data_IF_315867244601
#
_entry.id   IF_315867244601
#
_cell.length_a   1.000
_cell.length_b   1.000
_cell.length_c   1.000
_cell.angle_alpha   90.00
_cell.angle_beta   90.00
_cell.angle_gamma   90.00
#
_symmetry.space_group_name_H-M   'P 1'
#
loop_
_entity.id
_entity.type
_entity.pdbx_description
1 polymer ?
#
# COMPACT_ATOMS: atom_id res chain seq x y z
N UNK A 1 1.85 -36.96 -41.99
CA UNK A 1 2.87 -37.63 -41.33
C UNK A 1 2.85 -37.28 -40.06
N UNK A 2 2.71 -38.26 -39.60
CA UNK A 2 2.61 -37.92 -37.64
C UNK A 2 3.89 -37.94 -37.62
N UNK A 3 3.92 -36.98 -36.51
CA UNK A 3 5.51 -37.49 -35.53
C UNK A 3 4.97 -36.82 -34.08
N UNK A 4 4.61 -37.95 -33.26
CA UNK A 4 4.50 -37.71 -31.54
C UNK A 4 5.89 -37.62 -31.13
N UNK A 5 6.41 -37.26 -30.21
CA UNK A 5 7.41 -37.41 -29.14
C UNK A 5 7.04 -37.09 -27.85
N UNK A 6 6.95 -38.24 -27.21
CA UNK A 6 6.41 -38.66 -25.58
C UNK A 6 7.73 -38.50 -24.82
N UNK A 7 7.33 -37.46 -23.76
CA UNK A 7 8.43 -36.51 -22.70
C UNK A 7 8.44 -37.57 -21.52
N UNK A 8 9.20 -38.63 -21.08
CA UNK A 8 9.59 -39.91 -20.02
C UNK A 8 9.30 -38.83 -18.80
N UNK A 9 8.69 -39.55 -18.21
CA UNK A 9 8.55 -39.36 -16.27
C UNK A 9 9.25 -40.28 -15.71
N UNK A 10 10.28 -39.74 -15.02
CA UNK A 10 11.59 -40.38 -14.35
C UNK A 10 11.01 -40.13 -13.07
N UNK A 11 10.68 -41.21 -12.32
CA UNK A 11 10.86 -41.28 -10.68
C UNK A 11 11.45 -41.42 -9.86
N UNK A 12 12.46 -40.90 -8.62
CA UNK A 12 13.08 -41.43 -8.25
C UNK A 12 12.23 -41.92 -6.62
N UNK A 13 12.61 -42.78 -6.59
CA UNK A 13 12.43 -43.96 -5.12
C UNK A 13 14.02 -43.46 -4.38
N UNK A 14 13.32 -43.19 -3.03
CA UNK A 14 14.92 -43.06 -2.24
C UNK A 14 14.48 -44.42 -0.81
N UNK A 15 15.20 -45.30 -0.95
CA UNK A 15 15.14 -46.09 0.28
C UNK A 15 15.97 -45.95 1.04
N UNK A 16 14.89 -46.38 2.61
CA UNK A 16 15.77 -46.22 4.20
C UNK A 16 16.64 -47.62 4.37
N UNK A 17 17.13 -47.37 5.35
CA UNK A 17 18.16 -48.09 6.14
C UNK A 17 18.93 -47.92 7.30
N UNK A 18 18.46 -47.92 8.70
CA UNK A 18 17.91 -48.70 9.11
C UNK A 18 19.38 -48.99 10.47
N UNK A 19 19.11 -48.60 11.41
CA UNK A 19 19.91 -49.48 12.53
C UNK A 19 20.01 -48.96 13.83
N UNK A 20 18.72 -49.91 15.14
CA UNK A 20 18.92 -49.34 16.31
C UNK A 20 20.32 -50.11 17.12
N UNK A 21 20.29 -49.44 17.89
CA UNK A 21 21.67 -49.83 19.30
C UNK A 21 21.13 -50.11 20.53
N UNK A 22 20.80 -51.10 21.38
CA UNK A 22 20.11 -51.22 22.45
C UNK A 22 21.14 -50.69 23.71
N UNK A 23 21.04 -50.02 24.69
CA UNK A 23 22.30 -50.19 25.80
C UNK A 23 21.72 -49.82 26.67
N UNK A 24 21.02 -50.99 27.45
CA UNK A 24 20.97 -50.77 29.39
C UNK A 24 22.16 -50.79 29.91
N UNK A 25 21.77 -49.97 30.62
CA UNK A 25 22.61 -50.15 32.02
C UNK A 25 21.87 -49.18 33.45
N UNK A 26 21.47 -50.12 33.88
CA UNK A 26 20.63 -49.68 35.52
C UNK A 26 21.99 -49.68 36.08
N UNK A 27 21.79 -48.53 37.30
CA UNK A 27 22.41 -48.48 39.16
C UNK A 27 21.96 -47.70 39.38
N UNK A 28 20.88 -47.35 40.16
CA UNK A 28 20.74 -47.19 41.74
C UNK A 28 21.23 -45.98 42.32
N UNK A 29 20.83 -45.09 42.67
CA UNK A 29 21.39 -44.68 44.51
C UNK A 29 21.19 -43.29 44.40
N UNK A 30 20.14 -42.67 45.22
CA UNK A 30 19.20 -41.98 46.37
C UNK A 30 19.25 -39.94 45.92
N UNK A 31 17.80 -40.28 46.54
CA UNK A 31 17.47 -39.09 46.61
C UNK A 31 18.13 -37.58 46.88
N UNK A 32 17.91 -36.48 46.30
CA UNK A 32 17.60 -34.99 46.89
C UNK A 32 16.74 -34.34 45.76
N UNK A 33 15.39 -34.16 46.59
CA UNK A 33 14.16 -33.65 45.91
C UNK A 33 15.16 -31.72 45.95
N UNK A 34 15.37 -31.15 44.79
CA UNK A 34 15.60 -29.57 44.07
C UNK A 34 13.99 -29.59 43.32
N UNK A 35 13.14 -28.98 43.78
CA UNK A 35 11.87 -27.96 43.06
C UNK A 35 13.00 -27.51 42.23
N UNK A 36 12.96 -27.87 40.66
CA UNK A 36 12.96 -26.52 39.38
C UNK A 36 11.89 -26.22 39.36
N UNK A 37 11.05 -25.39 39.66
CA UNK A 37 10.23 -24.49 39.02
C UNK A 37 10.75 -23.61 37.91
N UNK A 38 10.74 -24.59 37.12
CA UNK A 38 11.04 -24.05 35.54
C UNK A 38 10.17 -23.61 35.08
N UNK A 39 9.70 -22.60 35.11
CA UNK A 39 8.82 -21.38 34.83
C UNK A 39 8.85 -21.52 33.34
N UNK A 40 8.06 -22.25 32.75
CA UNK A 40 7.87 -22.32 30.91
C UNK A 40 6.78 -21.03 30.91
N UNK A 41 7.66 -20.12 30.82
CA UNK A 41 7.07 -18.23 30.09
C UNK A 41 6.44 -18.70 28.50
N UNK A 42 5.23 -19.38 28.57
CA UNK A 42 4.66 -19.42 27.01
C UNK A 42 4.51 -17.93 26.29
N UNK A 43 5.35 -17.62 25.27
CA UNK A 43 5.86 -16.75 25.23
C UNK A 43 4.06 -16.65 24.46
N UNK A 44 3.19 -15.74 25.07
CA UNK A 44 1.99 -15.32 24.15
C UNK A 44 2.16 -15.22 22.67
N UNK A 45 1.30 -15.84 21.85
CA UNK A 45 1.60 -15.68 20.78
C UNK A 45 1.17 -14.23 20.31
N UNK A 46 2.38 -13.52 19.72
CA UNK A 46 2.13 -12.05 19.31
C UNK A 46 0.74 -11.67 18.65
N UNK A 47 -0.57 -10.98 19.18
CA UNK A 47 -1.42 -10.28 17.97
C UNK A 47 -0.52 -10.00 16.67
N UNK A 48 -1.09 -11.01 15.69
CA UNK A 48 -0.64 -10.09 14.29
C UNK A 48 -2.07 -9.00 14.09
N UNK A 49 -1.85 -7.91 13.86
CA UNK A 49 -2.77 -6.81 12.94
C UNK A 49 -2.48 -6.60 11.58
N UNK A 50 -3.36 -6.97 10.48
CA UNK A 50 -2.98 -6.93 9.16
C UNK A 50 -3.36 -5.70 8.34
N UNK A 51 -2.50 -4.86 8.18
CA UNK A 51 -3.38 -3.51 7.59
C UNK A 51 -3.17 -3.76 5.82
N UNK A 52 -4.21 -2.83 5.67
CA UNK A 52 -4.00 -2.41 3.96
C UNK A 52 -3.89 -1.82 4.35
N UNK A 53 -2.77 -0.67 3.17
CA UNK A 53 -2.87 0.58 2.90
C UNK A 53 -2.09 1.19 1.76
N UNK A 54 -2.38 1.94 0.96
CA UNK A 54 -2.03 2.99 -0.37
C UNK A 54 -0.42 2.59 0.27
N UNK A 55 0.33 2.49 -1.23
CA UNK A 55 1.23 2.35 -1.64
C UNK A 55 2.01 3.34 -1.49
N UNK A 56 1.65 4.94 -1.52
CA UNK A 56 2.15 6.37 -1.17
C UNK A 56 2.22 6.29 0.49
N UNK A 57 1.81 5.66 1.22
CA UNK A 57 2.15 5.48 2.70
C UNK A 57 3.54 4.52 3.21
N UNK A 58 3.67 4.07 2.69
CA UNK A 58 4.79 2.52 2.55
C UNK A 58 6.25 3.50 4.14
N UNK A 59 6.67 4.39 3.57
CA UNK A 59 7.45 5.00 4.15
C UNK A 59 6.99 5.41 5.69
N UNK A 60 6.03 6.17 5.75
CA UNK A 60 5.92 7.31 7.13
C UNK A 60 5.06 6.06 7.70
N UNK A 61 4.27 4.94 7.33
CA UNK A 61 3.33 3.87 7.84
C UNK A 61 4.20 2.98 8.25
N UNK A 62 5.37 2.33 7.62
CA UNK A 62 5.80 2.05 8.44
C UNK A 62 6.69 2.14 9.65
N UNK A 63 7.64 3.28 9.69
CA UNK A 63 7.91 4.16 10.84
C UNK A 63 6.98 4.49 11.86
N UNK A 64 5.86 5.02 11.77
CA UNK A 64 4.71 5.11 13.00
C UNK A 64 3.96 3.67 13.24
N UNK A 65 4.36 2.15 12.51
CA UNK A 65 3.89 0.94 12.96
C UNK A 65 5.14 0.55 13.91
N UNK A 66 6.46 1.14 13.71
CA UNK A 66 7.49 0.54 14.77
C UNK A 66 7.42 1.09 15.70
N UNK A 67 6.44 2.70 16.08
CA UNK A 67 6.66 3.21 16.98
C UNK A 67 5.34 2.67 17.57
N UNK A 68 4.38 2.26 16.87
CA UNK A 68 3.25 1.22 18.08
C UNK A 68 3.73 -0.25 18.55
N UNK A 69 4.16 -0.57 17.78
CA UNK A 69 4.65 -1.86 17.98
C UNK A 69 6.12 -1.78 19.54
N UNK A 70 6.77 -0.86 19.60
CA UNK A 70 7.15 -0.15 20.74
C UNK A 70 6.61 -0.30 21.91
N UNK A 71 5.65 0.50 21.63
CA UNK A 71 4.26 1.40 22.65
C UNK A 71 3.54 -0.25 23.47
N UNK A 72 3.25 -1.48 22.13
CA UNK A 72 2.75 -2.58 22.47
C UNK A 72 3.62 -3.83 22.54
N UNK A 73 4.18 -4.04 23.71
CA UNK A 73 4.80 -5.45 23.66
C UNK A 73 4.11 -6.64 23.33
N UNK A 74 4.44 -7.57 22.24
CA UNK A 74 3.30 -8.82 21.99
C UNK A 74 2.57 -8.43 20.90
N UNK A 75 2.72 -7.44 20.26
CA UNK A 75 2.04 -6.55 19.06
C UNK A 75 2.85 -6.68 17.61
N UNK A 76 2.30 -7.43 16.33
CA UNK A 76 3.06 -7.57 15.37
C UNK A 76 2.40 -6.64 14.04
N UNK A 77 2.87 -6.37 13.31
CA UNK A 77 2.00 -5.60 11.95
C UNK A 77 2.27 -6.16 10.51
N UNK A 78 1.74 -6.69 10.24
CA UNK A 78 1.51 -6.72 8.59
C UNK A 78 0.76 -6.18 7.67
N UNK A 79 2.08 -5.35 7.05
CA UNK A 79 1.60 -4.37 6.11
C UNK A 79 1.21 -4.87 4.65
N UNK A 80 0.07 -4.65 3.85
CA UNK A 80 0.31 -4.83 2.56
C UNK A 80 0.02 -3.24 1.62
N UNK A 81 1.37 -3.26 1.04
CA UNK A 81 0.94 -1.69 0.55
C UNK A 81 0.98 -1.92 -1.11
N UNK A 82 -0.27 -1.37 -1.59
CA UNK A 82 -0.33 -1.48 -3.21
C UNK A 82 -1.25 -0.54 -3.33
N UNK A 83 -1.91 -0.13 -4.60
CA UNK A 83 -2.85 0.52 -5.06
C UNK A 83 -4.37 0.78 -4.46
N UNK A 84 -5.22 1.65 -3.98
CA UNK A 84 -6.36 1.50 -3.11
C UNK A 84 -6.87 0.71 -3.67
N UNK A 85 -7.31 0.98 -5.26
CA UNK A 85 -7.87 -0.70 -5.93
C UNK A 85 -7.55 -1.52 -5.76
N UNK A 86 -6.57 -2.26 -5.94
CA UNK A 86 -6.30 -3.62 -5.57
C UNK A 86 -6.71 -4.35 -4.74
N UNK A 87 -6.38 -2.84 -3.15
CA UNK A 87 -6.31 -3.84 -1.91
C UNK A 87 -8.02 -3.89 -1.67
N UNK A 88 -8.92 -2.85 -2.50
CA UNK A 88 -10.38 -2.39 -2.40
C UNK A 88 -10.49 -4.11 -2.96
N UNK A 89 -10.29 -4.60 -3.84
CA UNK A 89 -10.48 -5.90 -4.83
C UNK A 89 -10.33 -6.91 -3.70
N UNK A 90 -9.13 -6.89 -3.05
CA UNK A 90 -8.44 -8.35 -2.32
C UNK A 90 -9.43 -8.10 -1.03
N UNK A 91 -10.00 -6.90 -0.71
CA UNK A 91 -10.94 -7.25 0.84
C UNK A 91 -12.17 -8.04 0.17
N UNK A 92 -12.60 -7.71 -0.93
CA UNK A 92 -14.01 -8.28 -1.99
C UNK A 92 -13.74 -9.47 -1.81
N UNK A 93 -12.38 -9.98 -2.77
CA UNK A 93 -12.27 -11.16 -2.45
C UNK A 93 -12.10 -12.29 -1.23
N UNK A 94 -12.00 -11.50 0.05
CA UNK A 94 -12.16 -11.92 1.19
C UNK A 94 -10.60 -12.51 1.81
N UNK A 95 -9.71 -11.71 1.24
CA UNK A 95 -8.39 -11.65 2.23
C UNK A 95 -8.93 -10.94 3.74
N UNK A 96 -7.75 -11.63 4.72
CA UNK A 96 -7.80 -11.14 5.84
C UNK A 96 -7.18 -9.77 5.96
N UNK A 97 -8.19 -8.39 6.35
CA UNK A 97 -7.70 -7.04 6.78
C UNK A 97 -8.28 -6.68 7.94
N UNK A 98 -7.60 -6.14 8.77
CA UNK A 98 -7.77 -5.32 9.86
C UNK A 98 -8.18 -3.91 9.72
N UNK A 99 -7.13 -3.42 8.91
CA UNK A 99 -7.54 -1.88 8.89
C UNK A 99 -7.06 -1.69 7.54
N UNK A 100 -8.15 -0.67 6.84
CA UNK A 100 -7.93 -0.56 5.44
C UNK A 100 -7.40 0.74 5.48
N UNK A 101 -6.29 1.61 4.87
CA UNK A 101 -6.19 3.37 4.70
C UNK A 101 -5.93 3.65 3.35
N UNK A 102 -6.71 3.78 2.51
CA UNK A 102 -6.95 4.39 1.03
C UNK A 102 -6.45 5.70 0.76
N UNK A 103 -6.00 6.21 -0.57
CA UNK A 103 -5.21 7.27 -0.80
C UNK A 103 -6.71 8.53 -1.61
N UNK A 104 -7.67 7.53 -1.61
CA UNK A 104 -8.52 8.31 -2.10
C UNK A 104 -10.00 7.87 -1.20
N UNK A 105 -11.14 8.91 -1.11
CA UNK A 105 -12.25 8.44 -0.53
C UNK A 105 -13.10 7.47 -1.68
N UNK A 106 -13.02 7.07 -3.18
CA UNK A 106 -13.96 6.30 -3.76
C UNK A 106 -13.96 4.72 -3.57
N UNK A 107 -12.26 4.78 -3.37
CA UNK A 107 -12.24 3.25 -2.59
C UNK A 107 -12.63 2.84 -1.47
N UNK A 108 -12.88 3.63 -0.62
CA UNK A 108 -13.21 3.68 1.20
C UNK A 108 -15.10 3.46 0.95
N UNK A 109 -15.29 4.66 -0.03
CA UNK A 109 -16.66 4.68 -0.14
C UNK A 109 -17.21 3.18 -0.72
N UNK A 110 -16.71 3.08 -1.68
CA UNK A 110 -17.53 1.05 -2.24
C UNK A 110 -17.55 0.30 -1.68
N UNK A 111 -16.79 0.12 -0.37
CA UNK A 111 -16.60 -1.13 0.67
C UNK A 111 -17.44 -0.34 1.95
N UNK A 112 -17.75 0.87 2.00
CA UNK A 112 -18.49 1.24 3.11
C UNK A 112 -20.23 1.40 2.97
N UNK A 113 -20.77 0.51 3.37
CA UNK A 113 -22.68 0.62 3.17
C UNK A 113 -23.12 1.89 3.60
N UNK A 114 -22.24 2.29 4.32
CA UNK A 114 -23.23 4.21 5.14
C UNK A 114 -22.42 5.28 4.01
N UNK A 115 -21.43 5.10 3.00
CA UNK A 115 -20.96 6.17 2.17
C UNK A 115 -22.05 6.68 1.67
N UNK A 116 -22.21 8.37 1.66
CA UNK A 116 -23.20 9.21 0.89
C UNK A 116 -23.07 9.16 -0.65
N UNK A 117 -22.00 8.67 -1.37
CA UNK A 117 -21.19 8.83 -2.94
C UNK A 117 -20.53 7.03 -2.62
N UNK A 118 -20.36 7.29 -4.25
CA UNK A 118 -19.78 5.71 -4.43
C UNK A 118 -19.82 4.60 -4.23
N UNK A 119 -20.36 4.22 -3.19
CA UNK A 119 -20.99 2.81 -2.20
C UNK A 119 -21.54 2.15 -3.62
N UNK A 120 -21.25 1.03 -3.11
CA UNK A 120 -21.50 -0.10 -3.63
C UNK A 120 -22.55 -0.75 -3.43
N UNK A 121 -24.31 -1.09 -3.66
CA UNK A 121 -24.61 -1.92 -2.40
C UNK A 121 -24.89 -3.05 -1.76
N UNK A 122 -23.69 -3.79 -2.92
CA UNK A 122 -23.79 -5.72 -2.25
C UNK A 122 -22.20 -5.27 -1.38
N UNK A 123 -21.72 -4.15 -1.21
CA UNK A 123 -20.48 -4.36 -0.46
C UNK A 123 -20.70 -3.44 1.23
N UNK A 124 -20.76 -4.40 2.53
CA UNK A 124 -20.24 -3.97 3.59
C UNK A 124 -19.60 -3.86 4.32
N UNK A 125 -18.11 -4.02 3.87
CA UNK A 125 -16.76 -4.50 4.54
C UNK A 125 -16.29 -3.38 5.10
N UNK A 126 -16.43 -1.78 5.53
CA UNK A 126 -16.01 -1.15 6.60
C UNK A 126 -16.48 -1.03 7.60
N UNK A 127 -16.31 -0.95 9.21
CA UNK A 127 -17.31 -0.40 10.16
C UNK A 127 -16.47 0.95 10.36
N UNK A 128 -18.12 1.90 9.96
CA UNK A 128 -17.86 3.13 9.67
C UNK A 128 -17.79 3.95 10.62
N UNK A 129 -18.07 3.06 12.29
CA UNK A 129 -17.91 3.87 13.00
C UNK A 129 -16.47 3.90 13.25
N UNK A 130 -15.65 3.44 12.49
CA UNK A 130 -14.41 3.79 13.12
C UNK A 130 -13.49 4.66 11.89
N UNK A 131 -14.47 5.06 10.95
CA UNK A 131 -14.00 5.89 9.84
C UNK A 131 -14.06 7.01 10.04
N UNK A 132 -12.58 7.62 9.81
CA UNK A 132 -12.05 9.02 9.90
C UNK A 132 -11.16 9.12 8.27
N UNK A 133 -10.92 10.64 8.09
CA UNK A 133 -9.94 11.64 7.24
C UNK A 133 -8.80 11.50 8.11
N UNK A 134 -7.83 10.95 7.76
CA UNK A 134 -6.47 10.53 8.67
C UNK A 134 -5.22 12.04 7.77
N UNK A 135 -5.20 12.18 6.92
CA UNK A 135 -4.46 12.81 6.01
C UNK A 135 -4.61 13.31 4.59
N UNK A 136 -4.12 14.70 4.17
CA UNK A 136 -3.70 15.34 2.67
C UNK A 136 -2.85 15.22 1.88
N UNK A 137 -2.93 15.22 1.55
CA UNK A 137 -1.71 14.87 0.42
C UNK A 137 -1.89 15.91 -0.55
N UNK A 138 -1.34 16.15 -1.89
CA UNK A 138 -1.12 16.95 -3.07
C UNK A 138 -0.55 16.28 -4.22
N UNK A 139 -1.14 16.21 -5.25
CA UNK A 139 -0.31 15.54 -6.45
C UNK A 139 0.55 17.04 -6.81
N UNK A 140 1.49 16.25 -7.75
CA UNK A 140 2.73 16.79 -8.50
C UNK A 140 2.78 16.33 -9.56
N UNK A 141 3.39 17.45 -10.48
CA UNK A 141 4.23 16.94 -12.18
C UNK A 141 5.61 16.65 -11.50
N UNK A 142 6.17 15.70 -11.85
CA UNK A 142 7.98 15.25 -11.64
C UNK A 142 8.43 15.14 -13.04
N UNK A 143 9.79 15.00 -13.02
CA UNK A 143 10.30 15.11 -14.03
C UNK A 143 11.62 13.85 -13.61
N UNK A 144 12.13 13.13 -14.81
CA UNK A 144 13.42 13.15 -14.82
C UNK A 144 14.87 13.71 -14.13
N UNK A 145 15.79 13.51 -13.82
CA UNK A 145 16.52 14.37 -12.81
C UNK A 145 17.47 15.37 -13.99
N UNK A 146 17.99 15.09 -15.31
CA UNK A 146 18.08 16.31 -16.00
C UNK A 146 16.85 16.78 -16.80
N UNK A 147 15.68 16.83 -16.45
CA UNK A 147 14.40 17.49 -17.09
C UNK A 147 14.44 17.38 -18.56
N UNK A 148 15.27 16.38 -19.57
CA UNK A 148 15.84 16.33 -20.66
C UNK A 148 14.55 16.66 -21.72
N UNK A 149 13.28 16.77 -21.66
CA UNK A 149 12.06 17.26 -22.74
C UNK A 149 11.96 18.26 -22.00
N UNK A 150 12.31 19.63 -20.58
CA UNK A 150 12.00 20.58 -20.41
C UNK A 150 11.02 20.71 -19.87
N UNK A 151 10.21 20.12 -19.14
CA UNK A 151 8.79 20.10 -18.77
C UNK A 151 9.03 20.97 -17.50
N UNK A 152 7.93 22.09 -17.30
CA UNK A 152 8.10 22.78 -16.48
C UNK A 152 6.51 23.46 -16.00
N UNK A 153 5.90 22.75 -16.41
CA UNK A 153 4.55 22.94 -15.63
C UNK A 153 3.46 22.22 -15.88
N UNK A 154 2.25 22.11 -15.43
CA UNK A 154 1.00 20.78 -15.57
C UNK A 154 0.54 22.00 -17.09
N UNK A 155 0.59 22.94 -17.20
CA UNK A 155 0.73 24.04 -18.85
C UNK A 155 1.00 23.17 -19.99
N UNK A 156 2.55 23.45 -19.53
CA UNK A 156 3.57 23.18 -20.72
C UNK A 156 3.75 21.31 -20.93
N UNK A 157 3.15 20.11 -19.72
CA UNK A 157 2.99 19.46 -20.25
C UNK A 157 1.59 19.04 -21.15
N UNK A 158 0.71 19.88 -21.08
CA UNK A 158 -0.50 19.32 -21.49
C UNK A 158 -0.37 19.97 -23.06
N UNK A 159 0.45 21.38 -23.13
CA UNK A 159 1.12 21.42 -24.71
C UNK A 159 1.91 20.22 -25.26
N UNK A 160 2.65 19.50 -24.82
CA UNK A 160 3.67 18.91 -25.49
C UNK A 160 3.31 17.47 -25.25
N UNK A 161 2.13 17.13 -24.63
CA UNK A 161 1.59 15.75 -25.06
C UNK A 161 0.64 15.84 -25.94
N UNK A 162 0.10 17.41 -26.10
CA UNK A 162 -0.95 17.78 -27.31
C UNK A 162 -0.02 17.39 -28.86
N UNK A 163 1.08 18.24 -28.67
CA UNK A 163 2.12 17.66 -29.66
C UNK A 163 3.00 16.20 -29.51
N UNK A 164 2.29 15.69 -28.98
CA UNK A 164 3.62 14.21 -29.11
C UNK A 164 4.78 14.10 -28.98
N UNK A 165 5.19 15.18 -28.00
CA UNK A 165 6.73 15.81 -27.75
C UNK A 165 6.75 14.71 -26.26
N UNK A 166 5.93 14.19 -25.64
CA UNK A 166 6.52 13.50 -24.12
C UNK A 166 5.60 12.61 -23.65
N UNK A 167 5.95 11.55 -23.23
CA UNK A 167 5.74 10.32 -22.30
C UNK A 167 5.16 10.69 -21.18
N UNK A 168 3.87 10.57 -21.13
CA UNK A 168 3.53 10.81 -19.73
C UNK A 168 3.22 9.46 -18.34
N UNK A 169 3.88 9.51 -17.46
CA UNK A 169 4.01 8.24 -16.46
C UNK A 169 2.32 8.51 -15.48
N UNK A 170 1.66 7.46 -15.65
CA UNK A 170 0.38 7.82 -14.91
C UNK A 170 0.07 6.38 -14.18
N UNK A 171 -0.70 6.76 -13.21
CA UNK A 171 -1.53 5.47 -12.51
C UNK A 171 -2.82 5.34 -13.49
N UNK A 172 -2.72 3.73 -13.78
CA UNK A 172 -4.30 3.27 -14.27
C UNK A 172 -5.52 3.85 -13.46
N UNK A 173 -6.39 3.44 -13.91
CA UNK A 173 -7.60 3.74 -13.45
C UNK A 173 -8.27 3.58 -12.06
N UNK A 174 -7.68 2.08 -11.20
CA UNK A 174 -7.65 1.55 -10.08
C UNK A 174 -6.97 2.23 -9.46
N UNK A 175 -5.76 3.50 -10.11
CA UNK A 175 -5.17 3.60 -8.83
C UNK A 175 -5.58 5.24 -8.96
N UNK A 176 -5.64 5.37 -7.23
CA UNK A 176 -6.13 6.73 -7.11
C UNK A 176 -5.50 8.05 -7.61
N UNK A 177 -3.94 8.03 -7.71
CA UNK A 177 -3.14 9.03 -8.35
C UNK A 177 -3.97 9.06 -9.08
N UNK A 178 -4.29 7.74 -10.26
CA UNK A 178 -4.61 7.77 -11.78
C UNK A 178 -5.60 8.65 -11.70
N UNK A 179 -6.93 8.11 -10.90
CA UNK A 179 -8.12 8.92 -11.13
C UNK A 179 -8.06 10.44 -10.83
N UNK A 180 -6.58 11.30 -9.90
CA UNK A 180 -6.85 12.51 -9.96
C UNK A 180 -6.16 13.12 -11.20
N UNK A 181 -5.17 12.20 -12.01
CA UNK A 181 -4.66 12.88 -13.29
C UNK A 181 -5.30 12.57 -14.25
N UNK A 182 -6.45 11.92 -13.91
CA UNK A 182 -7.53 11.78 -15.13
C UNK A 182 -8.33 12.99 -14.98
N UNK A 183 -8.74 13.67 -13.74
CA UNK A 183 -9.25 14.83 -13.63
C UNK A 183 -8.38 16.07 -13.91
N UNK A 184 -7.26 16.11 -13.92
CA UNK A 184 -6.00 16.97 -14.62
C UNK A 184 -6.04 17.10 -16.19
N UNK A 185 -6.01 15.86 -16.61
CA UNK A 185 -5.93 15.75 -18.02
C UNK A 185 -7.62 16.25 -18.62
N UNK A 186 -9.00 15.90 -17.88
CA UNK A 186 -9.95 16.48 -18.19
C UNK A 186 -10.07 17.82 -18.07
N UNK A 187 -9.31 18.27 -16.87
CA UNK A 187 -9.09 20.12 -17.03
C UNK A 187 -8.61 20.74 -18.48
N UNK A 188 -7.45 20.40 -18.44
CA UNK A 188 -6.87 20.62 -19.95
C UNK A 188 -7.67 20.20 -21.32
N UNK A 189 -8.67 19.62 -21.24
CA UNK A 189 -9.45 18.75 -22.37
C UNK A 189 -8.66 17.55 -22.98
N UNK A 190 -7.70 17.43 -22.67
CA UNK A 190 -6.99 16.40 -22.95
C UNK A 190 -7.85 15.04 -23.10
N UNK A 191 -7.67 14.14 -24.08
CA UNK A 191 -8.69 12.75 -24.41
C UNK A 191 -7.08 11.55 -23.75
N UNK A 192 -7.54 10.99 -22.63
CA UNK A 192 -6.83 10.29 -22.11
C UNK A 192 -6.41 8.77 -23.21
N UNK A 193 -8.20 8.32 -23.72
CA UNK A 193 -7.58 7.77 -24.64
C UNK A 193 -6.96 7.77 -26.16
N UNK A 194 -7.02 8.69 -26.32
CA UNK A 194 -6.50 9.25 -27.64
C UNK A 194 -5.15 9.05 -27.59
N UNK A 195 -4.52 9.91 -26.35
CA UNK A 195 -3.14 9.75 -25.90
C UNK A 195 -1.84 8.28 -25.36
N UNK A 196 -3.46 7.27 -25.15
CA UNK A 196 -3.10 6.20 -24.72
C UNK A 196 -2.35 5.84 -26.30
N UNK A 197 -3.81 5.41 -26.92
CA UNK A 197 -3.70 4.77 -28.45
C UNK A 197 -2.36 5.37 -29.56
N UNK A 198 -2.13 6.61 -29.23
CA UNK A 198 -0.88 7.31 -29.72
C UNK A 198 0.42 6.93 -29.11
N UNK A 199 0.61 5.94 -27.76
CA UNK A 199 1.58 6.04 -27.54
C UNK A 199 2.34 7.09 -26.52
N UNK A 200 1.31 8.18 -25.76
CA UNK A 200 1.79 9.73 -24.99
C UNK A 200 1.57 9.03 -23.63
N UNK A 201 0.74 8.10 -23.18
CA UNK A 201 0.59 7.06 -21.89
C UNK A 201 1.47 6.14 -21.78
N UNK A 202 1.94 5.82 -20.26
CA UNK A 202 2.47 4.81 -19.55
C UNK A 202 1.65 4.58 -18.32
N UNK A 203 1.19 3.51 -18.21
CA UNK A 203 0.04 3.35 -17.32
C UNK A 203 1.35 2.57 -15.78
N UNK A 204 0.93 2.93 -14.75
CA UNK A 204 1.54 1.91 -13.56
C UNK A 204 0.73 1.29 -12.74
N UNK A 205 0.32 0.43 -11.92
CA UNK A 205 -0.11 -0.36 -11.39
C UNK A 205 -0.64 0.24 -9.76
N UNK A 206 -0.24 1.34 -9.32
CA UNK A 206 0.32 1.61 -8.41
C UNK A 206 1.49 2.50 -8.28
N UNK A 207 1.31 3.78 -7.10
CA UNK A 207 2.25 5.23 -7.44
C UNK A 207 3.51 4.89 -7.47
N UNK A 208 4.31 3.97 -7.11
CA UNK A 208 5.08 3.35 -6.64
C UNK A 208 5.88 3.19 -8.14
N UNK A 209 5.21 2.53 -8.45
CA UNK A 209 5.48 2.10 -10.00
C UNK A 209 5.26 3.24 -11.35
N UNK A 210 4.63 4.15 -10.65
CA UNK A 210 5.02 5.71 -11.55
C UNK A 210 6.52 6.45 -11.43
N UNK A 211 6.74 6.06 -9.93
CA UNK A 211 7.60 6.98 -9.34
C UNK A 211 8.79 6.65 -9.82
N UNK A 212 9.25 5.01 -10.18
CA UNK A 212 10.14 4.59 -10.76
C UNK A 212 9.90 4.77 -12.04
N UNK A 213 9.19 4.77 -12.87
CA UNK A 213 9.36 5.34 -14.41
C UNK A 213 9.71 6.47 -13.78
N UNK A 214 9.16 7.40 -13.68
CA UNK A 214 10.15 9.27 -13.41
C UNK A 214 11.34 8.74 -12.74
N UNK A 215 11.92 8.01 -12.17
CA UNK A 215 13.06 8.10 -11.39
C UNK A 215 14.19 7.39 -13.12
N UNK A 216 13.70 6.56 -12.97
CA UNK A 216 14.63 5.64 -14.25
C UNK A 216 14.27 6.43 -15.59
N UNK A 217 14.33 7.60 -15.63
CA UNK A 217 13.65 8.01 -17.11
C UNK A 217 13.29 7.33 -18.19
N UNK A 218 12.29 6.23 -17.78
CA UNK A 218 11.13 5.71 -18.86
C UNK A 218 9.96 6.23 -19.21
N UNK A 219 9.98 7.33 -18.79
CA UNK A 219 8.91 7.94 -19.11
C UNK A 219 9.15 9.49 -19.22
N UNK A 220 9.01 11.05 -19.85
CA UNK A 220 9.22 12.37 -19.95
C UNK A 220 9.01 12.80 -18.59
N UNK A 221 7.41 12.92 -17.96
CA UNK A 221 7.29 13.33 -17.24
C UNK A 221 6.09 12.63 -16.08
N UNK A 222 5.94 12.32 -14.98
CA UNK A 222 4.94 11.71 -14.38
C UNK A 222 4.29 12.35 -13.30
N UNK A 223 2.90 12.18 -13.14
CA UNK A 223 1.65 13.06 -12.08
C UNK A 223 1.91 11.67 -10.94
N UNK A 224 1.87 11.76 -9.71
CA UNK A 224 2.65 11.24 -8.49
C UNK A 224 2.55 12.25 -7.24
N UNK A 225 1.82 11.50 -5.78
CA UNK A 225 1.44 12.36 -4.71
C UNK A 225 3.11 12.99 -4.46
N UNK A 226 2.96 13.88 -4.09
CA UNK A 226 4.10 15.13 -3.07
C UNK A 226 5.18 13.93 -2.47
N UNK A 227 4.33 13.41 -1.65
CA UNK A 227 4.99 12.37 -0.81
C UNK A 227 5.99 11.23 -1.36
N UNK A 228 5.73 10.49 -2.41
CA UNK A 228 6.22 9.77 -2.97
C UNK A 228 7.65 10.58 -4.09
N UNK A 229 7.33 11.97 -4.26
CA UNK A 229 8.43 12.92 -5.31
C UNK A 229 9.32 13.17 -4.13
N UNK A 230 9.32 13.27 -2.49
CA UNK A 230 9.85 13.91 -1.75
C UNK A 230 10.68 13.04 -1.41
N UNK A 231 10.27 11.48 -1.50
CA UNK A 231 10.61 9.88 -0.77
C UNK A 231 11.89 9.19 -1.43
N UNK A 232 11.64 9.65 -2.99
CA UNK A 232 11.70 9.45 -4.17
C UNK A 232 13.00 10.33 -4.34
N UNK A 233 13.03 11.21 -3.90
CA UNK A 233 14.07 12.79 -4.52
C UNK A 233 14.10 12.86 -5.68
N UNK A 234 12.72 13.17 -6.05
CA UNK A 234 12.33 13.71 -7.55
C UNK A 234 12.25 15.00 -7.69
N UNK A 235 12.49 15.61 -8.90
CA UNK A 235 12.18 16.77 -9.04
C UNK A 235 10.83 17.35 -9.69
N UNK A 236 9.96 17.97 -8.55
CA UNK A 236 8.75 18.44 -9.20
C UNK A 236 9.01 19.90 -9.63
N UNK A 237 8.21 20.12 -10.35
CA UNK A 237 8.10 21.22 -11.39
C UNK A 237 7.12 21.70 -11.30
N UNK A 238 5.97 21.25 -10.60
CA UNK A 238 4.86 21.78 -10.46
C UNK A 238 3.90 21.25 -9.42
N UNK A 239 2.71 21.84 -8.64
CA UNK A 239 1.76 21.12 -8.02
C UNK A 239 0.56 21.42 -8.29
N UNK A 240 -1.02 20.42 -8.66
CA UNK A 240 -1.88 20.43 -8.83
C UNK A 240 -2.81 21.34 -8.12
N UNK A 241 -3.52 21.93 -8.33
CA UNK A 241 -4.49 22.43 -7.79
C UNK A 241 -5.17 22.11 -7.80
N UNK A 242 -6.14 22.50 -6.17
CA UNK A 242 -7.68 21.82 -6.14
C UNK A 242 -8.55 21.99 -7.37
N UNK A 243 -8.64 23.07 -7.75
CA UNK A 243 -9.69 23.00 -9.66
C UNK A 243 -9.35 21.95 -10.42
N UNK A 244 -8.02 21.66 -10.70
CA UNK A 244 -7.43 20.37 -11.40
C UNK A 244 -8.10 18.80 -11.17
N UNK A 245 -8.03 18.90 -10.04
CA UNK A 245 -8.07 17.74 -9.31
C UNK A 245 -8.83 17.48 -8.53
N UNK A 246 -9.46 18.92 -7.78
CA UNK A 246 -9.99 18.18 -5.99
C UNK A 246 -8.74 18.09 -5.08
N UNK A 247 -8.85 17.81 -3.65
CA UNK A 247 -8.42 18.01 -2.76
C UNK A 247 -7.99 16.11 -2.55
N UNK A 248 -7.01 15.82 -1.75
CA UNK A 248 -6.37 14.52 -1.82
C UNK A 248 -6.87 14.18 -0.48
N UNK A 249 -7.74 13.41 0.09
CA UNK A 249 -7.74 13.16 1.49
C UNK A 249 -7.50 11.48 1.34
N UNK A 250 -6.81 11.18 2.74
CA UNK A 250 -6.72 9.24 2.53
C UNK A 250 -7.41 9.30 3.92
N UNK A 251 -8.98 8.27 3.72
CA UNK A 251 -9.66 8.02 4.69
C UNK A 251 -9.24 6.62 5.26
N UNK A 252 -9.20 6.97 6.80
CA UNK A 252 -8.99 5.45 6.79
C UNK A 252 -10.00 4.80 8.04
N UNK A 253 -9.92 3.09 8.13
CA UNK A 253 -11.08 2.71 8.80
C UNK A 253 -10.49 0.95 9.16
N UNK A 254 -11.27 0.32 10.38
CA UNK A 254 -11.49 -0.84 10.61
C UNK A 254 -12.38 -2.04 9.61
N UNK A 255 -12.26 -3.08 9.29
CA UNK A 255 -12.99 -3.30 8.45
C UNK A 255 -13.82 -4.35 9.52
N UNK A 256 -15.37 -4.81 9.09
CA UNK A 256 -16.26 -5.37 9.84
C UNK A 256 -15.59 -6.97 10.13
N UNK A 257 -14.72 -7.66 9.16
CA UNK A 257 -14.54 -8.68 9.11
C UNK A 257 -12.97 -8.68 10.03
N UNK A 258 -12.44 -7.51 11.02
CA UNK A 258 -11.24 -7.68 11.85
C UNK A 258 -11.04 -9.02 12.24
N UNK A 259 -9.67 -9.60 12.22
CA UNK A 259 -9.35 -10.73 13.46
C UNK A 259 -9.47 -9.95 14.47
N UNK A 260 -8.72 -9.13 14.67
CA UNK A 260 -7.75 -8.11 15.64
C UNK A 260 -9.01 -6.50 15.94
N UNK A 261 -10.17 -6.82 15.99
CA UNK A 261 -11.13 -5.39 16.39
C UNK A 261 -10.76 -4.77 16.95
N UNK A 262 -10.04 -5.20 18.23
CA UNK A 262 -10.19 -4.05 19.27
C UNK A 262 -8.43 -2.97 19.36
N UNK A 263 -7.81 -4.39 18.69
CA UNK A 263 -6.30 -4.16 18.15
C UNK A 263 -6.28 -2.81 16.88
N UNK A 264 -7.34 -2.96 15.89
CA UNK A 264 -7.62 -2.40 15.03
C UNK A 264 -8.06 -1.08 15.25
N UNK A 265 -9.14 -0.34 16.54
CA UNK A 265 -9.22 0.48 16.91
C UNK A 265 -8.51 0.88 17.80
N UNK A 266 -7.39 0.58 18.41
CA UNK A 266 -6.49 1.24 19.17
C UNK A 266 -4.99 1.64 18.02
N UNK A 267 -4.61 0.91 16.83
CA UNK A 267 -4.20 1.35 16.36
C UNK A 267 -4.51 2.75 15.08
N UNK A 268 -5.94 2.78 15.06
CA UNK A 268 -6.33 3.64 14.36
C UNK A 268 -6.45 5.12 15.49
N UNK A 269 -5.94 4.79 16.44
CA UNK A 269 -6.43 5.53 17.81
C UNK A 269 -4.85 6.53 17.84
N UNK A 270 -3.68 5.07 17.42
CA UNK A 270 -2.83 5.65 17.59
C UNK A 270 -2.12 7.11 16.32
N UNK A 271 -3.04 6.25 15.24
CA UNK A 271 -2.65 7.16 14.16
C UNK A 271 -3.33 8.79 13.86
N UNK A 272 -3.73 9.15 15.01
CA UNK A 272 -4.20 10.27 15.40
C UNK A 272 -3.15 10.97 16.57
N UNK A 273 -2.44 10.56 17.41
CA UNK A 273 -1.31 11.05 17.93
C UNK A 273 -0.37 12.30 17.41
N UNK A 274 0.35 12.52 17.75
CA UNK A 274 1.70 13.30 17.49
C UNK A 274 2.66 12.57 16.86
N UNK A 275 3.12 11.70 17.47
CA UNK A 275 3.87 10.70 17.37
C UNK A 275 3.80 9.97 15.88
N UNK A 276 2.51 9.22 15.80
CA UNK A 276 2.27 9.25 13.71
C UNK A 276 2.59 10.18 13.43
N UNK A 277 1.93 11.72 13.55
CA UNK A 277 1.59 12.69 13.01
C UNK A 277 2.64 13.10 11.97
N UNK A 278 4.04 12.85 13.29
CA UNK A 278 5.47 13.03 13.14
C UNK A 278 5.64 12.46 11.70
N UNK A 279 5.74 11.27 11.94
CA UNK A 279 6.45 10.33 10.67
C UNK A 279 5.56 10.76 9.45
N UNK A 280 4.62 10.79 9.57
CA UNK A 280 3.52 11.64 8.16
C UNK A 280 3.89 12.93 7.57
N UNK A 281 4.23 14.16 8.57
CA UNK A 281 4.49 15.03 7.89
C UNK A 281 6.05 15.16 7.52
N UNK A 282 6.88 13.97 7.91
CA UNK A 282 8.56 13.87 7.67
C UNK A 282 8.19 13.23 6.38
N UNK A 283 7.45 13.25 5.67
CA UNK A 283 7.79 12.94 4.01
C UNK A 283 6.41 13.92 3.44
N UNK A 284 5.79 15.00 3.74
CA UNK A 284 5.12 15.98 3.39
C UNK A 284 3.95 15.52 3.10
N UNK A 285 3.48 14.39 4.14
CA UNK A 285 1.33 14.43 4.53
C UNK A 285 1.12 15.71 4.98
N UNK A 286 -0.29 16.11 5.46
CA UNK A 286 -0.71 16.90 5.90
C UNK A 286 -1.86 16.10 7.19
N UNK A 287 -1.63 16.05 8.43
CA UNK A 287 -2.38 14.94 9.05
C UNK A 287 -3.52 15.84 9.44
N UNK A 288 -5.11 15.75 9.42
CA UNK A 288 -6.32 16.01 9.23
C UNK A 288 -6.93 16.21 10.93
N UNK A 289 -6.29 14.61 11.71
CA UNK A 289 -6.74 14.24 12.26
C UNK A 289 -5.74 14.51 13.84
N UNK A 290 -6.09 15.16 14.88
CA UNK A 290 -5.29 15.69 15.95
C UNK A 290 -5.72 15.13 16.79
N UNK A 291 -5.29 14.44 18.00
CA UNK A 291 -6.05 14.14 19.26
C UNK A 291 -5.83 14.99 20.05
#
# INVERSE_FOLDING_TARGET
>A
MKSESSVTRRSFVASATGAAVFGLSACNGNETKKEDTSGSQKKADAQKLIVFAAASLTESLSEAGELFKNANQGVDISFNFDSSGTLKTQIEEGSDCDVFISAGQKQMNQLDANAKKDHDKDLDFIASDTRFDILENKVTLCVPQDNPKVVKSFDDMATKLTSGEVLLGMGNSDVPVGQYTQKILKYYKLDEEKLAKEGHISYGTNVKEVTTQVKEASVDCGVIYKTDATSAKLQMVDEATEEMCGRVVYPAAATKNAKQADLAKKFLEFLKTSDASACFEKVGFTPLSKA
#
